data_IF_975504355591
#
_entry.id   IF_975504355591
#
_cell.length_a   1.000
_cell.length_b   1.000
_cell.length_c   1.000
_cell.angle_alpha   90.00
_cell.angle_beta   90.00
_cell.angle_gamma   90.00
#
_symmetry.space_group_name_H-M   'P 1'
#
loop_
_entity.id
_entity.type
_entity.pdbx_description
1 polymer ?
#
# COMPACT_ATOMS: atom_id res chain seq x y z
N UNK A 1 -35.63 54.55 -15.93
CA UNK A 1 -35.87 55.03 -17.20
C UNK A 1 -35.17 54.84 -17.73
N UNK A 2 -35.02 54.42 -19.53
CA UNK A 2 -33.23 54.33 -20.58
C UNK A 2 -33.27 52.72 -19.80
N UNK A 3 -33.59 51.90 -20.68
CA UNK A 3 -33.86 51.34 -22.07
C UNK A 3 -32.63 50.89 -22.84
N UNK A 4 -32.26 49.23 -23.11
CA UNK A 4 -31.36 48.97 -23.84
C UNK A 4 -29.71 49.17 -24.37
N UNK A 5 -29.37 47.80 -24.78
CA UNK A 5 -29.17 47.08 -25.81
C UNK A 5 -28.76 45.54 -25.69
N UNK A 6 -29.15 44.72 -26.15
CA UNK A 6 -28.24 43.51 -26.43
C UNK A 6 -27.47 43.24 -27.56
N UNK A 7 -26.37 42.13 -27.27
CA UNK A 7 -25.96 41.80 -28.42
C UNK A 7 -24.57 40.17 -28.28
N UNK A 8 -25.11 39.60 -28.59
CA UNK A 8 -24.49 38.18 -28.97
C UNK A 8 -25.33 37.80 -30.38
N UNK A 9 -24.53 36.53 -31.10
CA UNK A 9 -23.72 35.74 -30.60
C UNK A 9 -22.94 35.64 -32.28
N UNK A 10 -21.66 35.42 -32.03
CA UNK A 10 -21.05 34.50 -33.25
C UNK A 10 -20.87 33.11 -32.88
N UNK A 11 -20.89 32.39 -33.54
CA UNK A 11 -20.85 30.58 -33.61
C UNK A 11 -19.62 30.50 -34.64
N UNK A 12 -18.46 29.34 -34.45
CA UNK A 12 -17.75 28.90 -35.20
C UNK A 12 -18.02 27.72 -35.52
N UNK A 13 -18.15 26.95 -36.56
CA UNK A 13 -18.54 25.60 -37.05
C UNK A 13 -16.93 24.78 -37.23
N UNK A 14 -16.68 23.49 -36.31
CA UNK A 14 -16.22 22.44 -36.80
C UNK A 14 -15.42 21.98 -37.78
N UNK A 15 -14.07 21.84 -37.30
CA UNK A 15 -13.44 20.99 -38.60
C UNK A 15 -13.78 19.49 -37.42
N UNK A 16 -14.56 18.39 -38.35
CA UNK A 16 -13.80 17.04 -37.82
C UNK A 16 -12.73 16.54 -38.63
N UNK A 17 -12.26 16.06 -38.30
CA UNK A 17 -10.88 14.61 -39.01
C UNK A 17 -10.94 13.90 -38.65
N UNK A 18 -11.73 13.48 -39.73
CA UNK A 18 -12.03 11.42 -39.99
C UNK A 18 -10.75 10.87 -40.06
N UNK A 19 -9.72 10.20 -38.57
CA UNK A 19 -9.25 9.08 -39.30
C UNK A 19 -9.11 7.75 -38.71
N UNK A 20 -9.29 6.83 -39.52
CA UNK A 20 -9.21 5.11 -39.21
C UNK A 20 -8.92 4.54 -41.02
N UNK A 21 -8.44 3.84 -40.91
CA UNK A 21 -8.33 2.74 -40.26
C UNK A 21 -6.80 1.75 -39.82
N UNK A 22 -6.58 0.54 -39.24
CA UNK A 22 -6.86 -0.63 -39.69
C UNK A 22 -6.77 -2.10 -38.47
N UNK A 23 -7.55 -2.75 -38.64
CA UNK A 23 -7.44 -3.96 -38.05
C UNK A 23 -6.65 -4.65 -38.40
N UNK A 24 -5.79 -5.52 -37.91
CA UNK A 24 -5.17 -6.76 -38.23
C UNK A 24 -5.72 -8.19 -37.52
N UNK A 25 -5.85 -8.76 -37.53
CA UNK A 25 -6.24 -10.03 -36.99
C UNK A 25 -4.81 -10.84 -37.24
N UNK A 26 -4.80 -11.76 -36.08
CA UNK A 26 -4.19 -13.34 -36.52
C UNK A 26 -4.92 -14.13 -35.86
N UNK A 27 -5.58 -15.17 -37.04
CA UNK A 27 -5.81 -16.27 -36.42
C UNK A 27 -4.82 -17.09 -36.45
N UNK A 28 -4.72 -18.00 -35.46
CA UNK A 28 -3.77 -19.42 -35.89
C UNK A 28 -4.06 -20.35 -34.60
N UNK A 29 -4.89 -20.98 -35.19
CA UNK A 29 -4.82 -22.83 -34.59
C UNK A 29 -3.91 -22.92 -34.49
N UNK A 30 -3.70 -23.99 -33.65
CA UNK A 30 -2.80 -25.37 -33.28
C UNK A 30 -3.24 -25.73 -32.14
N UNK A 31 -3.85 -26.93 -32.50
CA UNK A 31 -4.19 -27.87 -31.44
C UNK A 31 -2.78 -28.54 -31.19
N UNK A 32 -2.49 -29.23 -29.90
CA UNK A 32 -1.85 -30.71 -29.95
C UNK A 32 -2.08 -31.01 -28.30
N UNK A 33 -2.91 -32.11 -28.11
CA UNK A 33 -3.63 -33.14 -26.97
C UNK A 33 -2.16 -34.04 -26.46
N UNK A 34 -1.43 -34.30 -25.54
CA UNK A 34 -0.52 -35.49 -25.32
C UNK A 34 -0.36 -35.32 -23.78
N UNK A 35 -0.09 -36.01 -23.05
CA UNK A 35 -0.88 -37.00 -22.71
C UNK A 35 -0.52 -37.56 -21.15
N UNK A 36 -1.73 -37.89 -19.99
CA UNK A 36 -1.08 -38.43 -18.56
C UNK A 36 -0.90 -39.48 -18.65
N UNK A 37 0.12 -39.99 -18.11
CA UNK A 37 0.68 -41.96 -17.47
C UNK A 37 1.76 -41.13 -16.43
N UNK A 38 1.23 -41.44 -14.94
CA UNK A 38 1.09 -42.53 -14.63
C UNK A 38 2.79 -42.94 -13.86
N UNK A 39 3.33 -42.82 -12.61
CA UNK A 39 3.63 -43.70 -11.65
C UNK A 39 3.68 -43.55 -10.63
N UNK A 40 2.91 -44.32 -9.79
CA UNK A 40 2.91 -44.41 -8.07
C UNK A 40 4.00 -45.37 -8.20
N UNK A 41 4.85 -45.12 -7.06
CA UNK A 41 5.64 -46.26 -6.14
C UNK A 41 5.64 -46.38 -4.93
N UNK A 42 5.40 -47.50 -4.07
CA UNK A 42 5.16 -47.57 -2.80
C UNK A 42 6.45 -47.84 -2.17
N UNK A 43 6.86 -47.45 -1.17
CA UNK A 43 7.86 -48.20 -0.20
C UNK A 43 7.26 -48.37 1.27
N UNK A 44 7.33 -48.94 1.58
CA UNK A 44 7.71 -50.58 2.90
C UNK A 44 7.96 -49.44 3.82
N UNK A 45 7.33 -49.66 5.39
CA UNK A 45 7.31 -49.51 6.75
C UNK A 45 8.74 -50.63 6.80
N UNK A 46 9.45 -49.88 7.57
CA UNK A 46 10.42 -50.35 8.53
C UNK A 46 10.28 -50.07 10.02
N UNK A 47 10.20 -50.93 10.55
CA UNK A 47 9.73 -50.70 12.20
C UNK A 47 11.50 -50.37 12.91
N UNK A 48 11.91 -49.45 13.28
CA UNK A 48 12.85 -49.43 14.61
C UNK A 48 12.44 -48.84 15.99
N UNK A 49 13.03 -49.88 17.03
CA UNK A 49 12.67 -49.26 18.76
C UNK A 49 13.74 -48.55 19.22
N UNK A 50 13.12 -47.62 20.09
CA UNK A 50 14.17 -47.38 21.60
C UNK A 50 15.13 -46.17 21.11
N UNK A 51 15.30 -44.90 21.77
CA UNK A 51 14.63 -44.71 23.39
C UNK A 51 13.98 -43.11 23.33
N UNK A 52 13.15 -43.23 24.53
CA UNK A 52 12.55 -41.67 24.82
C UNK A 52 13.84 -40.70 25.14
N UNK A 53 13.54 -40.20 24.46
CA UNK A 53 14.28 -38.25 24.68
C UNK A 53 12.86 -37.61 24.12
N UNK A 54 12.75 -36.47 25.57
CA UNK A 54 11.81 -35.72 25.49
C UNK A 54 12.48 -34.54 24.85
N UNK A 55 11.94 -33.86 23.52
CA UNK A 55 12.34 -32.55 23.37
C UNK A 55 11.54 -31.43 23.91
N UNK A 56 12.10 -30.55 24.48
CA UNK A 56 11.66 -29.52 24.80
C UNK A 56 11.51 -28.64 24.11
N UNK A 57 10.09 -28.76 23.89
CA UNK A 57 9.03 -27.66 22.80
C UNK A 57 9.59 -26.20 23.37
N UNK A 58 10.03 -25.71 22.55
CA UNK A 58 10.13 -24.40 22.69
C UNK A 58 9.28 -23.90 21.50
N UNK A 59 7.79 -23.58 21.95
CA UNK A 59 7.16 -23.64 20.77
C UNK A 59 7.61 -22.18 20.48
N UNK A 60 8.69 -22.05 18.72
CA UNK A 60 8.92 -21.07 17.96
C UNK A 60 7.30 -20.63 17.43
N UNK A 61 7.27 -19.37 18.07
CA UNK A 61 6.24 -18.81 17.17
C UNK A 61 6.56 -18.32 15.40
N UNK A 62 5.32 -19.05 15.14
CA UNK A 62 5.42 -18.78 13.67
C UNK A 62 5.23 -17.48 13.16
N UNK A 63 6.20 -16.81 13.12
CA UNK A 63 5.68 -15.49 12.58
C UNK A 63 5.08 -15.76 10.95
N UNK A 64 3.99 -15.82 10.58
CA UNK A 64 3.84 -15.68 9.09
C UNK A 64 3.96 -14.48 8.38
N UNK A 65 4.71 -13.88 8.39
CA UNK A 65 5.07 -12.56 7.63
C UNK A 65 6.61 -12.65 7.33
N UNK A 66 6.69 -12.81 6.06
CA UNK A 66 8.17 -13.30 5.43
C UNK A 66 8.52 -11.37 5.22
N UNK A 67 9.37 -10.83 6.46
CA UNK A 67 9.86 -9.89 6.12
C UNK A 67 11.03 -9.91 4.52
N UNK A 68 10.49 -8.89 3.90
CA UNK A 68 11.78 -9.31 3.04
C UNK A 68 12.73 -8.73 3.02
N UNK A 69 13.85 -8.81 3.11
CA UNK A 69 15.30 -8.66 3.73
C UNK A 69 15.44 -7.07 3.14
N UNK A 70 16.20 -6.78 4.36
CA UNK A 70 16.42 -4.61 3.95
C UNK A 70 17.59 -4.88 3.10
N UNK A 71 18.42 -5.90 2.57
CA UNK A 71 19.24 -6.01 1.66
C UNK A 71 18.56 -5.62 0.29
N UNK A 72 17.42 -5.72 -0.44
CA UNK A 72 16.72 -5.07 -1.48
C UNK A 72 16.78 -3.48 -1.89
N UNK A 73 17.18 -3.09 -0.33
CA UNK A 73 17.17 -1.49 -0.73
C UNK A 73 18.37 -1.05 -0.19
N UNK A 74 18.82 -0.27 -1.36
CA UNK A 74 20.39 0.92 -0.98
C UNK A 74 20.70 0.97 0.49
N UNK A 75 21.73 1.43 0.96
CA UNK A 75 22.01 2.09 2.34
C UNK A 75 21.87 3.22 2.60
N UNK A 76 21.36 4.16 0.99
CA UNK A 76 21.14 5.89 1.52
C UNK A 76 19.74 5.45 1.32
N UNK A 77 19.06 5.05 1.30
CA UNK A 77 17.32 4.66 1.09
C UNK A 77 16.93 6.36 1.56
N UNK A 78 16.63 5.77 2.72
CA UNK A 78 16.52 7.06 4.12
C UNK A 78 17.07 8.62 3.70
N UNK A 79 17.94 8.77 3.15
CA UNK A 79 18.77 9.97 2.76
C UNK A 79 18.11 10.53 1.44
N UNK A 80 17.92 9.68 0.46
CA UNK A 80 17.22 9.67 -1.06
C UNK A 80 15.49 9.92 -0.65
N UNK A 81 14.83 8.99 0.51
CA UNK A 81 13.39 9.35 0.78
C UNK A 81 13.84 10.56 1.42
N UNK A 82 14.61 11.04 2.04
CA UNK A 82 14.12 12.71 3.14
C UNK A 82 14.09 13.65 2.00
N UNK A 83 15.19 13.72 1.06
CA UNK A 83 14.75 15.05 0.09
C UNK A 83 13.25 14.99 -0.83
N UNK A 84 12.77 13.72 -0.29
CA UNK A 84 11.17 13.74 -1.13
C UNK A 84 10.27 15.04 -0.68
N UNK A 85 9.61 15.76 -1.46
CA UNK A 85 8.92 16.86 -0.76
C UNK A 85 7.43 16.39 -1.23
N UNK A 86 6.63 16.71 -0.27
CA UNK A 86 5.55 16.20 0.25
C UNK A 86 4.43 16.82 0.98
N UNK A 87 3.31 17.21 1.35
CA UNK A 87 2.00 17.46 1.95
C UNK A 87 1.37 16.67 2.91
N UNK A 88 1.89 17.95 3.91
CA UNK A 88 0.49 17.51 5.30
C UNK A 88 -0.85 17.35 4.67
N UNK A 89 -1.77 17.24 5.16
CA UNK A 89 -2.88 16.94 5.08
C UNK A 89 -3.53 18.12 4.73
N UNK A 90 -2.83 18.76 5.88
CA UNK A 90 -3.18 20.77 5.94
C UNK A 90 -3.11 21.48 4.90
N UNK A 91 -1.93 21.12 3.79
CA UNK A 91 -1.67 21.39 2.45
C UNK A 91 0.04 22.17 2.68
N UNK A 92 0.78 22.00 3.78
CA UNK A 92 2.10 22.35 4.27
C UNK A 92 3.55 21.35 3.19
N UNK A 93 4.10 22.30 2.30
CA UNK A 93 4.81 21.10 2.09
C UNK A 93 5.58 21.03 3.03
N UNK A 94 6.36 19.90 3.32
CA UNK A 94 7.59 19.23 4.01
C UNK A 94 8.48 18.37 3.17
N UNK A 95 9.13 17.84 3.88
CA UNK A 95 10.57 17.46 3.64
C UNK A 95 10.09 15.76 3.99
N UNK A 96 10.61 14.81 3.21
CA UNK A 96 9.80 13.48 4.18
C UNK A 96 10.98 13.44 5.50
N UNK A 97 11.84 13.80 5.35
CA UNK A 97 13.06 13.84 6.48
C UNK A 97 11.72 13.94 7.78
N UNK A 98 11.14 14.93 7.63
CA UNK A 98 10.54 15.82 8.50
C UNK A 98 9.62 15.04 9.63
N UNK A 99 9.09 13.65 8.34
CA UNK A 99 8.16 12.67 9.07
C UNK A 99 8.86 11.84 10.00
N UNK A 100 10.06 11.26 9.40
CA UNK A 100 10.87 10.63 10.56
C UNK A 100 11.14 11.27 11.76
N UNK A 101 11.68 10.42 12.90
CA UNK A 101 12.22 10.64 14.03
C UNK A 101 13.70 11.57 13.72
N UNK A 102 14.23 12.88 14.24
CA UNK A 102 15.10 13.11 14.09
C UNK A 102 16.21 13.03 14.91
N UNK A 103 15.70 12.22 15.87
CA UNK A 103 16.92 12.21 17.47
C UNK A 103 16.83 10.34 17.39
N UNK A 104 16.98 9.98 16.01
CA UNK A 104 16.94 8.51 15.91
C UNK A 104 16.55 8.01 16.96
N UNK A 105 14.64 8.15 16.97
CA UNK A 105 14.11 7.30 17.25
C UNK A 105 13.50 6.29 16.12
N UNK A 106 12.33 5.76 16.77
CA UNK A 106 11.81 4.60 15.41
C UNK A 106 10.67 5.30 14.94
N UNK A 107 10.59 5.14 13.65
CA UNK A 107 9.39 5.55 12.70
C UNK A 107 8.69 4.44 12.28
N UNK A 108 7.35 4.16 12.30
CA UNK A 108 6.68 3.13 11.01
C UNK A 108 6.20 4.09 10.06
N UNK A 109 6.48 4.14 8.98
CA UNK A 109 6.12 4.62 7.83
C UNK A 109 5.17 3.63 6.65
N UNK A 110 3.63 3.96 6.62
CA UNK A 110 2.66 3.00 6.10
C UNK A 110 2.45 4.03 4.86
N UNK A 111 2.68 3.20 3.42
CA UNK A 111 2.51 4.15 2.31
C UNK A 111 1.08 3.25 1.49
N UNK A 112 -0.65 4.43 2.18
CA UNK A 112 -1.30 3.83 1.95
C UNK A 112 -1.42 3.77 0.06
N UNK A 113 -2.06 3.12 -0.75
CA UNK A 113 -2.31 2.50 -2.42
C UNK A 113 -2.57 3.95 -2.89
N UNK A 114 -3.71 4.48 -2.15
CA UNK A 114 -4.30 6.09 -2.74
C UNK A 114 -5.38 5.87 -1.45
N UNK A 115 -5.68 7.76 -1.66
CA UNK A 115 -7.03 8.01 -0.62
C UNK A 115 -8.51 7.54 -1.08
N UNK A 116 -8.62 7.08 -2.16
CA UNK A 116 -9.46 6.28 -2.90
C UNK A 116 -10.11 4.83 -2.51
N UNK A 117 -8.91 4.45 -2.21
CA UNK A 117 -8.99 2.57 -1.47
C UNK A 117 -9.79 2.46 -0.84
N UNK A 118 -11.10 1.26 -0.87
CA UNK A 118 -11.71 1.17 0.38
C UNK A 118 -10.79 0.10 1.12
N UNK A 119 -9.60 -0.76 0.74
CA UNK A 119 -8.28 -1.32 1.91
C UNK A 119 -7.81 -0.40 2.27
N UNK A 120 -7.55 1.00 1.61
CA UNK A 120 -6.62 1.81 2.39
C UNK A 120 -7.54 2.82 3.26
N UNK A 121 -8.78 2.77 3.45
CA UNK A 121 -9.91 3.43 4.93
C UNK A 121 -9.72 2.27 5.68
N UNK A 122 -9.75 0.81 5.74
CA UNK A 122 -9.76 -0.03 6.63
C UNK A 122 -8.22 -0.27 7.20
N UNK A 123 -7.40 -0.13 6.82
CA UNK A 123 -5.94 -0.20 7.10
C UNK A 123 -6.13 1.58 7.77
N UNK A 124 -6.57 2.39 7.38
CA UNK A 124 -6.01 3.72 8.21
C UNK A 124 -7.04 3.47 9.47
N UNK A 125 -8.35 2.66 9.15
CA UNK A 125 -9.03 2.63 10.45
C UNK A 125 -8.01 1.99 11.77
N UNK A 126 -7.72 1.06 11.39
CA UNK A 126 -7.08 -0.10 12.32
C UNK A 126 -5.52 0.54 12.35
N UNK A 127 -4.82 1.29 12.00
CA UNK A 127 -3.86 2.57 11.92
C UNK A 127 -4.55 3.47 13.45
N UNK A 128 -5.55 4.07 13.09
CA UNK A 128 -5.83 4.95 14.12
C UNK A 128 -5.99 4.18 15.36
N UNK A 129 -6.61 3.38 15.46
CA UNK A 129 -7.06 2.27 16.86
C UNK A 129 -5.65 1.87 17.10
N UNK A 130 -4.64 1.68 16.44
CA UNK A 130 -3.52 1.01 17.10
C UNK A 130 -2.37 2.06 17.38
N UNK A 131 -2.96 3.44 16.87
CA UNK A 131 -2.01 4.16 16.95
C UNK A 131 -1.74 4.62 18.88
N UNK A 132 -2.10 4.65 20.09
CA UNK A 132 -1.64 4.64 21.35
C UNK A 132 -0.84 3.80 21.23
N UNK A 133 -0.74 2.21 21.18
CA UNK A 133 0.33 1.24 20.87
C UNK A 133 1.34 1.80 19.91
N UNK A 134 1.27 2.49 19.15
CA UNK A 134 2.37 2.78 18.72
C UNK A 134 3.11 4.01 19.62
N UNK A 135 2.39 4.70 20.02
CA UNK A 135 2.47 5.77 20.99
C UNK A 135 3.60 5.56 22.28
N UNK A 136 2.72 4.68 22.89
CA UNK A 136 3.08 3.95 24.43
C UNK A 136 4.46 3.40 23.64
N UNK A 137 4.95 2.55 22.41
CA UNK A 137 5.98 2.09 22.05
C UNK A 137 7.70 3.09 21.91
N UNK A 138 6.88 4.23 22.31
CA UNK A 138 8.47 5.79 21.54
C UNK A 138 8.00 5.06 19.76
N UNK A 139 6.93 5.03 18.92
CA UNK A 139 7.30 4.61 17.60
C UNK A 139 6.38 5.96 17.35
N UNK A 140 6.99 6.71 16.22
CA UNK A 140 6.46 7.69 15.39
C UNK A 140 5.54 7.11 14.19
N UNK A 141 3.89 7.39 14.36
CA UNK A 141 3.45 6.55 13.31
C UNK A 141 3.36 7.31 11.73
N UNK A 142 3.49 7.22 10.73
CA UNK A 142 3.27 7.87 9.89
C UNK A 142 2.74 7.24 8.75
N UNK A 143 1.36 7.72 8.09
CA UNK A 143 0.47 7.81 6.70
C UNK A 143 0.96 8.02 5.96
N UNK A 144 1.00 7.65 4.71
CA UNK A 144 1.11 8.61 3.57
C UNK A 144 0.03 8.02 2.72
N UNK A 145 -0.64 9.05 1.79
CA UNK A 145 -1.67 8.38 0.65
C UNK A 145 -1.04 9.15 -0.68
N UNK A 146 -1.32 8.57 -1.99
CA UNK A 146 -1.42 9.21 -2.93
C UNK A 146 -2.32 9.97 -3.21
N UNK A 147 -2.29 11.42 -3.59
CA UNK A 147 -3.85 11.98 -4.09
C UNK A 147 -3.15 13.23 -3.14
N UNK A 148 -4.47 14.85 -3.39
CA UNK A 148 -3.97 15.98 -2.96
C UNK A 148 -3.66 15.71 -1.55
N UNK A 149 -3.51 16.98 -1.15
CA UNK A 149 -3.86 17.27 1.02
C UNK A 149 -5.19 17.50 0.82
N UNK A 150 -6.07 17.79 0.53
CA UNK A 150 -7.64 17.67 -0.01
C UNK A 150 -8.38 16.40 0.35
N UNK A 151 -8.29 15.50 -0.69
CA UNK A 151 -8.01 13.90 -0.55
C UNK A 151 -7.51 13.10 0.32
N UNK A 152 -6.64 13.60 1.10
CA UNK A 152 -5.87 13.04 2.43
C UNK A 152 -6.91 13.63 4.22
N UNK A 153 -7.52 14.85 4.06
CA UNK A 153 -8.25 15.61 4.60
C UNK A 153 -9.59 14.84 4.42
N UNK A 154 -10.21 14.73 3.32
CA UNK A 154 -11.78 14.15 2.94
C UNK A 154 -11.31 12.46 4.35
N UNK A 155 -10.78 11.54 3.91
CA UNK A 155 -10.03 10.31 4.96
C UNK A 155 -10.10 10.78 6.14
N UNK A 156 -9.00 12.07 6.46
CA UNK A 156 -8.94 12.23 8.49
C UNK A 156 -10.45 12.85 8.70
N UNK A 157 -11.34 13.51 7.88
CA UNK A 157 -12.80 13.77 8.59
C UNK A 157 -13.90 13.05 8.58
N UNK A 158 -13.71 12.28 7.87
CA UNK A 158 -14.50 11.06 7.55
C UNK A 158 -14.57 9.89 8.33
N UNK A 159 -13.12 9.35 8.49
CA UNK A 159 -12.28 8.81 9.14
C UNK A 159 -11.81 9.21 10.10
N UNK A 160 -11.99 10.08 11.57
CA UNK A 160 -11.27 10.79 12.16
C UNK A 160 -9.90 10.38 13.06
N UNK A 161 -9.25 9.62 11.63
CA UNK A 161 -7.70 10.04 11.48
C UNK A 161 -6.81 11.46 11.95
N UNK A 162 -6.07 10.92 12.95
CA UNK A 162 -4.79 12.15 13.40
C UNK A 162 -4.53 12.85 12.32
N UNK A 163 -4.61 14.14 11.98
CA UNK A 163 -3.68 14.64 10.91
C UNK A 163 -2.49 14.93 10.97
N UNK A 164 -2.02 14.94 12.14
CA UNK A 164 -0.53 14.53 12.62
C UNK A 164 0.00 13.88 11.91
N UNK A 165 -0.55 12.81 11.60
CA UNK A 165 0.06 11.21 11.58
C UNK A 165 -0.31 11.38 9.97
N UNK A 166 -0.71 12.43 8.96
CA UNK A 166 -1.22 11.92 7.99
C UNK A 166 -0.93 13.01 7.05
N UNK A 167 -0.23 12.31 5.38
CA UNK A 167 0.51 12.92 4.55
C UNK A 167 0.17 12.78 3.11
N UNK A 168 0.53 13.63 2.18
CA UNK A 168 -0.25 13.11 0.72
C UNK A 168 0.89 13.44 -0.03
N UNK A 169 1.07 12.30 -0.80
CA UNK A 169 2.18 11.90 -2.40
C UNK A 169 1.60 12.02 -3.12
N UNK A 170 1.27 13.90 -3.92
CA UNK A 170 0.30 13.56 -5.42
C UNK A 170 0.99 12.86 -6.35
N UNK A 171 2.28 13.02 -6.03
CA UNK A 171 3.50 12.85 -7.32
C UNK A 171 3.70 11.45 -7.42
N UNK A 172 3.51 10.78 -5.99
CA UNK A 172 3.99 9.66 -5.97
C UNK A 172 5.82 9.38 -5.72
N UNK A 173 6.42 10.45 -5.26
CA UNK A 173 7.68 10.37 -5.50
C UNK A 173 8.41 9.24 -4.63
N UNK A 174 7.96 9.17 -3.05
CA UNK A 174 8.34 8.26 -2.16
C UNK A 174 7.92 6.87 -2.37
N UNK A 175 6.98 7.08 -3.19
CA UNK A 175 6.64 5.28 -4.07
C UNK A 175 7.26 5.08 -5.15
N UNK A 176 8.21 5.65 -5.71
CA UNK A 176 9.08 5.84 -6.82
C UNK A 176 10.16 5.63 -6.22
N UNK A 177 11.20 5.89 -5.14
CA UNK A 177 11.96 5.95 -4.69
C UNK A 177 12.02 4.37 -3.68
N UNK A 178 10.99 4.09 -3.32
CA UNK A 178 10.86 3.19 -2.71
C UNK A 178 11.08 1.58 -3.12
N UNK A 179 10.38 2.08 -4.66
CA UNK A 179 10.28 1.17 -5.52
C UNK A 179 8.63 -0.14 -5.50
N UNK A 180 7.60 0.58 -4.71
CA UNK A 180 6.53 0.45 -4.96
C UNK A 180 5.83 0.03 -5.76
N UNK A 181 5.29 -1.36 -6.42
CA UNK A 181 4.76 -1.80 -7.59
C UNK A 181 3.46 -1.04 -7.66
N UNK A 182 3.58 -1.21 -8.90
CA UNK A 182 2.27 -0.02 -10.01
C UNK A 182 1.49 -1.29 -11.01
N UNK A 183 0.62 -1.68 -11.11
CA UNK A 183 -0.09 -1.87 -12.27
C UNK A 183 -1.33 -2.78 -12.32
N UNK A 184 -1.71 -3.33 -13.46
CA UNK A 184 -3.42 -3.89 -13.44
C UNK A 184 -3.31 -4.93 -12.65
N UNK A 185 -2.03 -5.66 -13.86
CA UNK A 185 -2.03 -7.70 -13.25
C UNK A 185 -2.13 -7.61 -11.51
N UNK A 186 -1.41 -6.57 -10.68
CA UNK A 186 -1.26 -6.56 -9.47
C UNK A 186 -2.52 -6.37 -8.36
N UNK A 187 -3.28 -5.28 -9.06
CA UNK A 187 -4.07 -4.42 -8.72
C UNK A 187 -5.82 -5.62 -8.45
N UNK A 188 -5.61 -6.40 -9.65
CA UNK A 188 -6.91 -7.01 -9.77
C UNK A 188 -6.52 -8.41 -9.92
N UNK A 189 -5.65 -8.82 -10.25
CA UNK A 189 -5.65 -10.40 -10.53
C UNK A 189 -4.68 -11.10 -9.54
N UNK A 190 -3.83 -10.23 -8.03
CA UNK A 190 -2.66 -11.02 -7.71
C UNK A 190 -3.79 -11.49 -7.00
N UNK A 191 -3.11 -13.29 -6.32
CA UNK A 191 -3.48 -14.02 -5.33
C UNK A 191 -2.98 -13.47 -3.63
N UNK A 192 -2.34 -12.55 -3.68
CA UNK A 192 -2.39 -11.55 -2.74
C UNK A 192 -2.95 -11.24 -1.81
N UNK A 193 -4.31 -10.53 -2.69
CA UNK A 193 -5.61 -9.87 -2.32
C UNK A 193 -6.57 -10.86 -2.19
N UNK A 194 -6.38 -12.04 -1.87
CA UNK A 194 -7.07 -13.17 -0.95
C UNK A 194 -7.55 -12.79 0.37
N UNK A 195 -6.72 -12.16 0.89
CA UNK A 195 -6.62 -11.51 2.26
C UNK A 195 -7.64 -10.79 2.46
N UNK A 196 -7.95 -10.15 1.80
CA UNK A 196 -9.93 -9.10 1.78
C UNK A 196 -10.81 -10.21 2.09
N UNK A 197 -10.71 -11.29 1.65
CA UNK A 197 -11.61 -12.53 2.17
C UNK A 197 -11.62 -12.45 3.90
N UNK A 198 -10.32 -12.97 4.39
CA UNK A 198 -10.65 -12.94 5.74
C UNK A 198 -11.05 -11.67 6.65
N UNK A 199 -10.78 -10.56 6.04
CA UNK A 199 -11.14 -9.20 6.22
C UNK A 199 -12.67 -8.46 6.15
N UNK A 200 -13.59 -9.17 5.26
CA UNK A 200 -14.40 -8.45 4.76
C UNK A 200 -15.81 -8.07 5.58
N UNK A 201 -15.61 -8.05 7.36
CA UNK A 201 -16.58 -7.30 7.73
C UNK A 201 -15.77 -6.31 8.26
N UNK A 202 -14.18 -5.96 8.50
CA UNK A 202 -13.39 -4.62 8.73
C UNK A 202 -13.78 -3.80 7.26
N UNK A 203 -13.55 -4.62 6.10
CA UNK A 203 -13.69 -3.53 5.03
C UNK A 203 -14.95 -3.03 5.04
N UNK A 204 -16.01 -4.12 5.22
CA UNK A 204 -17.77 -3.53 5.00
C UNK A 204 -17.92 -2.48 5.85
N UNK A 205 -16.98 -2.71 7.18
CA UNK A 205 -17.07 -1.09 8.22
C UNK A 205 -16.65 0.17 7.66
N UNK A 206 -15.09 -0.30 6.75
CA UNK A 206 -15.01 0.80 6.67
C UNK A 206 -15.59 1.26 5.06
N UNK A 207 -15.98 0.99 4.89
CA UNK A 207 -17.16 1.49 3.15
C UNK A 207 -18.12 2.28 4.10
N UNK A 208 -17.96 2.16 5.33
CA UNK A 208 -19.81 3.35 5.58
C UNK A 208 -19.36 4.23 5.73
N UNK A 209 -17.96 4.59 5.92
CA UNK A 209 -17.19 6.47 5.66
C UNK A 209 -16.92 6.61 4.53
N UNK A 210 -16.43 5.64 3.87
CA UNK A 210 -15.93 5.39 2.45
C UNK A 210 -16.52 6.52 2.06
N UNK A 211 -15.44 7.31 0.38
CA UNK A 211 -16.31 8.00 -0.44
C UNK A 211 -15.22 8.19 -1.65
N UNK A 212 -15.72 7.67 -2.75
CA UNK A 212 -15.23 8.17 -4.18
C UNK A 212 -14.53 9.25 -4.18
N UNK A 213 -14.82 10.12 -3.83
CA UNK A 213 -14.60 11.74 -4.10
C UNK A 213 -12.97 11.89 -3.09
N UNK A 214 -12.35 10.74 -2.41
CA UNK A 214 -11.07 10.74 -2.08
C UNK A 214 -9.92 10.35 -3.32
N UNK A 215 -10.68 9.67 -4.09
CA UNK A 215 -9.89 8.98 -5.39
C UNK A 215 -9.22 10.29 -6.20
N UNK A 216 -7.65 9.93 -6.18
CA UNK A 216 -6.57 11.06 -6.86
C UNK A 216 -7.35 11.38 -8.08
N UNK A 217 -7.04 12.95 -8.51
CA UNK A 217 -7.30 13.29 -9.87
C UNK A 217 -7.14 12.38 -11.12
N UNK A 218 -5.86 11.93 -10.84
CA UNK A 218 -4.86 11.21 -11.91
C UNK A 218 -5.46 9.84 -11.55
N UNK A 219 -6.44 9.04 -12.22
CA UNK A 219 -7.06 7.65 -12.16
C UNK A 219 -6.22 6.55 -12.16
N UNK A 220 -4.90 6.91 -13.27
CA UNK A 220 -4.03 5.87 -12.87
C UNK A 220 -3.30 5.34 -11.87
N UNK A 221 -3.58 6.40 -10.72
CA UNK A 221 -2.95 6.06 -9.33
C UNK A 221 -3.52 4.79 -8.89
N UNK A 222 -5.02 3.86 -9.25
CA UNK A 222 -5.80 3.42 -8.68
C UNK A 222 -4.90 2.15 -8.84
N UNK A 223 -3.71 2.20 -9.87
CA UNK A 223 -2.71 1.01 -9.76
C UNK A 223 -2.03 1.33 -8.95
N UNK A 224 -1.17 2.15 -8.16
CA UNK A 224 -0.31 1.71 -7.39
C UNK A 224 -0.52 1.00 -5.97
N UNK A 225 0.34 0.06 -5.62
CA UNK A 225 0.54 -0.55 -4.06
C UNK A 225 1.15 0.10 -3.26
N UNK A 226 0.99 -0.40 -2.15
CA UNK A 226 1.17 0.30 -0.70
C UNK A 226 2.52 -0.50 -0.29
N UNK A 227 2.73 -0.15 1.22
CA UNK A 227 3.98 -0.48 1.50
C UNK A 227 3.95 -0.06 3.19
N UNK A 228 5.07 -1.08 3.86
CA UNK A 228 5.18 -0.59 5.57
C UNK A 228 6.47 -0.74 5.20
N UNK A 229 7.47 0.54 6.17
CA UNK A 229 8.38 0.45 6.22
C UNK A 229 8.87 1.13 8.05
N UNK A 230 9.56 0.00 8.06
CA UNK A 230 9.90 0.96 9.57
C UNK A 230 11.86 1.55 9.95
N UNK A 231 11.78 2.81 10.05
CA UNK A 231 12.67 3.44 9.58
C UNK A 231 13.31 3.73 12.00
N UNK A 232 14.98 3.98 11.63
CA UNK A 232 15.34 4.18 12.68
C UNK A 232 16.15 5.65 12.44
N UNK A 233 15.95 7.03 12.90
CA UNK A 233 16.65 8.24 12.15
C UNK A 233 16.16 7.91 10.59
N UNK A 234 17.11 7.91 9.62
CA UNK A 234 16.88 7.70 8.24
C UNK A 234 17.63 5.90 7.71
N UNK A 235 17.77 4.97 8.95
CA UNK A 235 18.11 3.92 8.80
C UNK A 235 17.20 3.18 8.86
N UNK A 236 16.55 2.58 7.11
CA UNK A 236 15.95 1.48 7.07
C UNK A 236 16.53 0.48 8.01
N UNK A 237 15.37 -0.23 8.85
CA UNK A 237 15.18 -1.63 9.87
C UNK A 237 14.10 -2.37 9.27
N UNK A 238 13.12 -2.65 8.38
CA UNK A 238 12.58 -2.80 7.75
C UNK A 238 11.54 -2.28 6.51
N UNK A 239 11.43 -3.06 5.33
CA UNK A 239 10.99 -2.87 4.34
C UNK A 239 9.89 -3.96 3.90
N UNK A 240 8.56 -3.67 3.67
CA UNK A 240 7.99 -4.61 2.59
C UNK A 240 6.82 -3.84 1.99
N UNK A 241 6.68 -4.07 0.96
CA UNK A 241 6.02 -4.24 -0.10
C UNK A 241 4.84 -4.69 -0.20
N UNK A 242 3.18 -3.88 -0.73
CA UNK A 242 1.95 -4.35 -0.78
C UNK A 242 2.12 -5.22 -2.08
N UNK A 243 1.87 -7.13 -2.11
CA UNK A 243 2.18 -7.06 -3.79
C UNK A 243 0.91 -6.95 -4.64
N UNK A 244 -0.19 -6.55 -3.55
CA UNK A 244 -1.25 -6.30 -4.53
C UNK A 244 -2.63 -5.50 -3.37
N UNK A 245 -3.90 -5.42 -3.72
CA UNK A 245 -4.93 -4.28 -2.88
C UNK A 245 -5.14 -5.26 -1.76
N UNK A 246 -4.91 -4.69 -0.65
CA UNK A 246 -5.11 -5.23 0.68
C UNK A 246 -4.30 -6.01 1.22
N UNK A 247 -3.06 -6.28 0.65
CA UNK A 247 -2.03 -7.02 0.70
C UNK A 247 -0.89 -6.07 1.82
N UNK A 248 -1.31 -5.52 2.55
CA UNK A 248 -0.20 -5.28 3.70
C UNK A 248 -0.13 -5.92 4.85
N UNK A 249 0.52 -5.72 6.25
CA UNK A 249 1.43 -6.75 6.87
C UNK A 249 0.39 -6.77 8.62
N UNK A 250 -0.13 -7.15 9.38
CA UNK A 250 -0.54 -7.13 10.41
C UNK A 250 0.70 -5.74 11.39
N UNK A 251 -0.46 -5.07 12.02
CA UNK A 251 -0.07 -3.71 13.06
C UNK A 251 1.03 -4.48 14.05
N UNK A 252 0.56 -5.78 14.79
CA UNK A 252 1.53 -6.70 15.55
C UNK A 252 3.04 -7.14 14.59
N UNK A 253 2.53 -7.31 13.83
CA UNK A 253 4.26 -7.99 13.04
C UNK A 253 4.58 -6.46 13.24
N UNK A 254 4.22 -5.43 12.44
CA UNK A 254 4.77 -3.97 12.50
C UNK A 254 5.56 -3.68 13.79
N UNK A 255 4.87 -3.32 15.21
CA UNK A 255 5.30 -3.22 16.12
C UNK A 255 6.07 -4.04 16.82
N UNK A 256 6.26 -5.29 16.61
CA UNK A 256 7.30 -5.88 16.92
C UNK A 256 8.55 -5.83 16.62
N UNK A 257 8.83 -5.57 15.12
CA UNK A 257 9.67 -5.49 14.80
C UNK A 257 10.31 -3.80 14.87
N UNK A 258 9.10 -3.31 15.53
CA UNK A 258 9.46 -1.32 15.97
C UNK A 258 10.63 -2.36 17.35
N UNK A 259 9.47 -2.57 18.39
CA UNK A 259 9.95 -2.61 19.39
C UNK A 259 11.08 -3.58 20.15
N UNK A 260 11.60 -4.60 18.92
CA UNK A 260 13.31 -5.50 18.84
C UNK A 260 14.24 -4.18 18.85
N UNK A 261 13.72 -2.72 18.28
CA UNK A 261 15.19 -1.77 17.36
C UNK A 261 14.95 -0.75 18.58
N UNK A 262 13.85 -0.59 19.78
CA UNK A 262 14.17 0.59 20.76
C UNK A 262 15.02 -0.10 22.05
N UNK A 263 15.11 -1.75 21.98
CA UNK A 263 15.38 -2.35 23.30
C UNK A 263 16.93 -1.96 22.93
#
# INVERSE_FOLDING_TARGET
MAILSVRTPSSIQLLRSSVSPIFSKPLFQSSSSFSSSIVSSPSTRLKSNSPISRPRVVLARASTGVAEPVADYKEDIGEILGDVSIFTASGKPVKFSDLLDQNDGVSAVVLLRHFGCVCCWELATALREAKPRFDAAGVKLVAVGVGTPDKARILATRLPFPMECLYADPERKAYDVLGLYYGLGRTFFNPASKKIFSRFDEIREAAKNYTIKATPEDRSSVLQQGGTFVFKGKKLLYGRKDEGTGDHPSLDDVLNVCCQTVA
#
